data_IF_937680948455
#
_entry.id   IF_937680948455
#
_cell.length_a   1.000
_cell.length_b   1.000
_cell.length_c   1.000
_cell.angle_alpha   90.00
_cell.angle_beta   90.00
_cell.angle_gamma   90.00
#
_symmetry.space_group_name_H-M   'P 1'
#
loop_
_entity.id
_entity.type
_entity.pdbx_description
1 polymer ?
#
# COMPACT_ATOMS: atom_id res chain seq x y z
N UNK A 1 27.46 24.13 -5.79
CA UNK A 1 28.06 24.24 -4.66
C UNK A 1 26.47 24.16 -3.73
N UNK A 2 26.43 22.42 -3.55
CA UNK A 2 24.77 22.55 -3.00
C UNK A 2 24.32 21.25 -3.81
N UNK A 3 23.91 20.10 -3.35
CA UNK A 3 23.41 18.65 -4.23
C UNK A 3 24.56 17.76 -4.50
N UNK A 4 25.72 17.40 -3.12
CA UNK A 4 25.97 15.93 -3.32
C UNK A 4 26.03 15.64 -1.83
N UNK A 5 25.86 14.38 -0.55
CA UNK A 5 25.77 14.22 0.54
C UNK A 5 24.52 14.70 1.34
N UNK A 6 23.47 13.36 0.69
CA UNK A 6 22.71 12.92 1.57
C UNK A 6 22.26 11.59 1.37
N UNK A 7 23.16 10.43 1.67
CA UNK A 7 22.99 9.41 0.91
C UNK A 7 23.87 8.35 2.23
N UNK A 8 24.59 8.97 3.42
CA UNK A 8 25.19 8.73 4.77
C UNK A 8 24.62 9.50 5.92
N UNK A 9 23.70 8.62 6.24
CA UNK A 9 22.97 7.74 7.69
C UNK A 9 21.91 6.86 7.76
N UNK A 10 22.48 5.81 7.62
CA UNK A 10 21.33 4.73 8.03
C UNK A 10 22.40 3.74 8.62
N UNK A 11 23.22 4.03 9.54
CA UNK A 11 24.38 3.28 10.29
C UNK A 11 23.49 3.05 11.65
N UNK A 12 22.74 2.88 12.06
CA UNK A 12 22.28 2.30 13.79
C UNK A 12 21.81 0.71 13.27
N UNK A 13 22.23 0.31 13.73
CA UNK A 13 22.35 -1.37 13.81
C UNK A 13 21.43 -1.84 14.78
N UNK A 14 20.02 -1.47 14.74
CA UNK A 14 19.50 -2.17 15.70
C UNK A 14 19.18 -3.76 15.31
N UNK A 15 19.67 -5.10 15.25
CA UNK A 15 19.50 -6.34 15.26
C UNK A 15 18.48 -6.33 16.20
N UNK A 16 16.83 -6.18 15.68
CA UNK A 16 15.57 -6.76 16.21
C UNK A 16 15.77 -8.18 15.31
N UNK A 17 15.96 -8.87 15.76
CA UNK A 17 15.78 -10.52 15.47
C UNK A 17 14.62 -10.43 14.73
N UNK A 18 13.77 -9.60 13.82
CA UNK A 18 12.73 -10.42 12.84
C UNK A 18 13.02 -11.77 12.37
N UNK A 19 12.46 -13.00 13.01
CA UNK A 19 11.90 -13.63 12.70
C UNK A 19 11.23 -13.92 11.54
N UNK A 20 11.70 -13.80 10.42
CA UNK A 20 11.15 -14.08 8.49
C UNK A 20 9.61 -14.82 9.27
N UNK A 21 8.54 -14.30 9.58
CA UNK A 21 7.67 -15.04 9.50
C UNK A 21 7.54 -15.79 8.21
N UNK A 22 7.28 -17.06 8.41
CA UNK A 22 7.47 -17.82 6.85
C UNK A 22 6.38 -17.49 6.23
N UNK A 23 6.49 -17.56 4.80
CA UNK A 23 5.41 -16.85 4.05
C UNK A 23 3.77 -17.40 4.12
N UNK A 24 3.85 -18.75 4.52
CA UNK A 24 2.48 -19.52 4.84
C UNK A 24 1.72 -19.28 6.05
N UNK A 25 2.74 -18.64 7.29
CA UNK A 25 1.81 -17.85 8.24
C UNK A 25 1.45 -16.48 8.22
N UNK A 26 1.78 -15.52 7.20
CA UNK A 26 1.95 -14.62 6.61
C UNK A 26 0.35 -14.37 5.49
N UNK A 27 0.68 -15.49 4.37
CA UNK A 27 -0.76 -15.72 3.87
C UNK A 27 -2.40 -16.05 5.00
N UNK A 28 -1.92 -16.82 6.03
CA UNK A 28 -2.53 -17.10 6.67
C UNK A 28 -3.35 -16.06 7.46
N UNK A 29 -1.81 -15.36 7.93
CA UNK A 29 -2.23 -14.29 8.96
C UNK A 29 -3.83 -12.90 8.01
N UNK A 30 -2.70 -12.76 6.94
CA UNK A 30 -4.01 -12.18 5.84
C UNK A 30 -5.05 -12.27 5.52
N UNK A 31 -5.36 -13.73 5.79
CA UNK A 31 -6.87 -14.29 4.78
C UNK A 31 -7.53 -14.07 6.41
N UNK A 32 -6.65 -14.20 7.74
CA UNK A 32 -7.58 -14.09 8.70
C UNK A 32 -7.51 -12.38 8.89
N UNK A 33 -7.35 -11.69 8.38
CA UNK A 33 -7.23 -9.86 8.53
C UNK A 33 -8.11 -9.86 7.61
N UNK A 34 -8.75 -9.77 6.51
CA UNK A 34 -9.79 -10.32 5.39
C UNK A 34 -10.80 -10.47 6.15
N UNK A 35 -11.07 -11.65 7.06
CA UNK A 35 -12.25 -11.91 7.74
C UNK A 35 -12.69 -11.06 8.20
N UNK A 36 -11.42 -10.81 9.47
CA UNK A 36 -12.30 -9.85 10.50
C UNK A 36 -12.18 -8.48 9.93
N UNK A 37 -12.10 -8.29 8.94
CA UNK A 37 -12.37 -6.71 8.16
C UNK A 37 -13.71 -6.92 7.30
N UNK A 38 -13.75 -7.77 6.79
CA UNK A 38 -14.98 -8.19 6.16
C UNK A 38 -15.16 -9.49 5.82
N UNK A 39 -15.94 -10.86 6.63
CA UNK A 39 -16.04 -12.14 5.76
C UNK A 39 -16.76 -12.15 4.60
N UNK A 40 -17.60 -11.03 3.81
CA UNK A 40 -18.03 -11.88 2.48
C UNK A 40 -16.99 -11.44 1.61
N UNK A 41 -16.29 -10.59 1.93
CA UNK A 41 -15.11 -10.21 1.26
C UNK A 41 -13.93 -11.26 0.83
N UNK A 42 -12.95 -11.47 -0.19
CA UNK A 42 -12.18 -12.04 -0.46
C UNK A 42 -11.00 -11.63 -1.31
N UNK A 43 -9.64 -12.32 -1.02
CA UNK A 43 -8.52 -11.78 -2.61
C UNK A 43 -9.35 -12.12 -3.44
N UNK A 44 -8.47 -11.27 -4.64
CA UNK A 44 -8.60 -12.08 -6.13
C UNK A 44 -7.75 -13.68 -6.56
N UNK A 45 -8.63 -14.82 -6.78
CA UNK A 45 -8.03 -15.88 -7.21
C UNK A 45 -6.68 -16.05 -7.45
N UNK A 46 -6.29 -14.65 -8.74
CA UNK A 46 -4.94 -15.15 -9.47
C UNK A 46 -4.29 -13.89 -8.55
N UNK A 47 -4.31 -13.06 -7.55
CA UNK A 47 -3.27 -12.29 -7.04
C UNK A 47 -2.89 -11.19 -8.09
N UNK A 48 -3.61 -10.86 -8.40
CA UNK A 48 -2.98 -9.77 -9.42
C UNK A 48 -3.49 -8.45 -9.14
N UNK A 49 -4.23 -8.35 -7.94
CA UNK A 49 -4.47 -6.99 -7.22
C UNK A 49 -4.10 -7.10 -6.04
N UNK A 50 -3.07 -7.80 -6.03
CA UNK A 50 -2.22 -7.94 -4.42
C UNK A 50 -0.92 -7.33 -4.66
N UNK A 51 -0.96 -6.32 -3.64
CA UNK A 51 0.80 -5.83 -3.49
C UNK A 51 1.01 -5.90 -2.17
N UNK A 52 2.49 -6.05 -2.15
CA UNK A 52 3.15 -5.95 -1.29
C UNK A 52 4.40 -5.49 -1.10
N UNK A 53 4.15 -4.71 0.31
CA UNK A 53 5.82 -3.71 0.39
C UNK A 53 5.57 -2.99 2.42
N UNK A 54 6.92 -2.83 2.44
CA UNK A 54 6.76 -2.37 3.64
C UNK A 54 6.83 -0.10 3.43
N UNK A 55 4.98 -0.07 3.35
CA UNK A 55 4.08 1.03 3.36
C UNK A 55 4.69 1.79 4.44
N UNK A 56 4.78 1.18 5.68
CA UNK A 56 4.92 2.16 6.77
C UNK A 56 6.36 2.66 7.51
N UNK A 57 7.16 1.89 6.80
CA UNK A 57 8.14 1.99 7.05
C UNK A 57 9.18 1.64 8.16
N UNK A 58 8.58 0.57 8.97
CA UNK A 58 8.48 -0.29 10.09
C UNK A 58 9.21 -1.54 10.26
N UNK A 59 9.82 -1.79 8.92
CA UNK A 59 10.21 -3.10 8.71
C UNK A 59 9.60 -4.21 8.11
N UNK A 60 7.99 -4.18 8.12
CA UNK A 60 7.37 -5.39 8.60
C UNK A 60 6.40 -5.24 6.69
N UNK A 61 6.40 -6.31 6.13
CA UNK A 61 5.72 -6.38 5.01
C UNK A 61 4.50 -6.11 5.36
N UNK A 62 3.71 -4.79 4.53
CA UNK A 62 2.14 -4.39 4.41
C UNK A 62 1.80 -5.01 3.17
N UNK A 63 0.14 -5.15 3.33
CA UNK A 63 -0.48 -5.80 1.82
C UNK A 63 -1.66 -4.39 1.74
N UNK A 64 -1.97 -4.14 0.61
CA UNK A 64 -2.43 -3.86 -0.51
C UNK A 64 -3.26 -4.40 -1.27
N UNK A 65 -4.69 -4.18 -0.86
CA UNK A 65 -5.24 -5.97 -1.87
C UNK A 65 -6.57 -5.16 -2.49
N UNK A 66 -7.02 -5.31 -3.45
CA UNK A 66 -8.62 -5.21 -4.02
C UNK A 66 -8.88 -6.49 -3.60
N UNK A 67 -10.66 -6.06 -2.74
CA UNK A 67 -11.07 -7.33 -2.30
C UNK A 67 -12.59 -7.34 -3.07
N UNK A 68 -12.91 -8.83 -3.14
CA UNK A 68 -14.17 -8.51 -4.30
C UNK A 68 -15.11 -9.41 -3.08
N UNK A 69 -16.67 -8.93 -3.42
CA UNK A 69 -17.74 -9.76 -2.76
C UNK A 69 -18.86 -9.50 -3.66
N UNK A 70 -20.05 -9.89 -3.04
CA UNK A 70 -21.79 -9.98 -3.76
C UNK A 70 -21.78 -8.44 -3.54
N UNK A 71 -21.45 -7.76 -2.91
CA UNK A 71 -21.75 -5.88 -2.97
C UNK A 71 -20.61 -5.04 -3.97
N UNK A 72 -19.70 -5.51 -4.19
CA UNK A 72 -18.73 -5.01 -5.08
C UNK A 72 -17.41 -5.32 -4.76
N UNK A 73 -16.18 -4.38 -5.13
CA UNK A 73 -15.01 -4.75 -4.96
C UNK A 73 -14.39 -3.44 -3.74
N UNK A 74 -13.18 -3.23 -2.98
CA UNK A 74 -13.24 -2.97 -1.75
C UNK A 74 -11.66 -2.48 -1.80
N UNK A 75 -11.08 -1.43 -1.89
CA UNK A 75 -9.76 -1.16 -1.70
C UNK A 75 -9.22 -0.94 -0.21
N UNK A 76 -8.38 -2.17 0.33
CA UNK A 76 -7.94 -2.11 1.55
C UNK A 76 -6.47 -1.96 1.69
N UNK A 77 -6.14 -1.21 2.51
CA UNK A 77 -3.93 -1.29 3.11
C UNK A 77 -3.85 -2.44 4.39
N UNK A 78 -3.77 -2.98 4.68
CA UNK A 78 -3.24 -4.12 5.59
C UNK A 78 -1.88 -4.12 5.94
N UNK A 79 -1.78 -2.69 7.01
CA UNK A 79 -0.61 -2.82 7.70
C UNK A 79 0.15 -3.77 8.52
N UNK A 80 1.03 -4.18 8.67
CA UNK A 80 1.83 -5.30 9.65
C UNK A 80 1.79 -4.99 11.35
N UNK A 81 1.71 -5.20 11.66
CA UNK A 81 1.64 -5.45 13.41
C UNK A 81 2.41 -6.87 13.82
N UNK A 82 2.89 -6.74 15.10
CA UNK A 82 2.79 -7.58 16.23
C UNK A 82 1.45 -8.49 15.87
N UNK A 83 1.44 -9.95 15.60
CA UNK A 83 0.11 -10.57 15.71
C UNK A 83 -0.43 -10.37 14.38
N UNK A 84 -0.22 -10.14 13.43
CA UNK A 84 -1.02 -9.83 12.33
C UNK A 84 -1.19 -8.40 11.22
N UNK A 85 -2.50 -8.21 11.12
CA UNK A 85 -2.37 -7.10 10.34
C UNK A 85 -3.42 -6.05 10.77
N UNK A 86 -3.34 -4.88 10.29
CA UNK A 86 -4.32 -3.64 10.53
C UNK A 86 -5.05 -2.81 9.74
N UNK A 87 -6.20 -3.19 9.33
CA UNK A 87 -7.23 -3.13 7.67
C UNK A 87 -7.10 -1.39 7.92
N UNK A 88 -6.82 -0.68 6.87
CA UNK A 88 -7.11 0.84 6.64
C UNK A 88 -7.79 0.82 5.33
N UNK A 89 -9.09 0.76 5.43
CA UNK A 89 -10.01 0.81 3.82
C UNK A 89 -10.20 2.23 3.31
N UNK A 90 -9.26 2.01 1.98
CA UNK A 90 -9.02 3.41 1.25
C UNK A 90 -10.95 3.52 0.77
N UNK A 91 -10.61 2.22 -0.08
CA UNK A 91 -12.27 2.76 -0.61
C UNK A 91 -13.51 1.35 -0.30
N UNK A 92 -14.44 1.15 0.45
CA UNK A 92 -15.52 0.67 0.71
C UNK A 92 -16.35 0.21 -0.91
N UNK A 93 -16.01 0.79 -1.75
CA UNK A 93 -16.52 0.51 -3.12
C UNK A 93 -16.10 1.02 -4.43
N UNK A 94 -15.07 0.61 -4.66
CA UNK A 94 -14.71 0.61 -5.91
C UNK A 94 -15.93 1.10 -7.26
N UNK A 95 -15.89 1.80 -7.83
CA UNK A 95 -16.00 1.95 -9.32
C UNK A 95 -16.54 1.22 -9.60
N UNK A 96 -16.99 0.92 -10.61
CA UNK A 96 -17.28 -0.50 -11.83
C UNK A 96 -16.23 -0.30 -12.79
N UNK A 97 -15.46 -1.16 -13.28
CA UNK A 97 -14.23 -1.18 -14.70
C UNK A 97 -13.19 -1.79 -14.38
N UNK A 98 -12.42 -1.70 -15.13
CA UNK A 98 -10.75 -1.95 -15.18
C UNK A 98 -10.33 -1.31 -13.82
N UNK A 99 -9.90 -2.11 -13.01
CA UNK A 99 -8.16 -1.19 -12.32
C UNK A 99 -6.89 -1.90 -12.15
N UNK A 100 -6.11 -1.10 -11.81
CA UNK A 100 -4.88 -1.63 -11.83
C UNK A 100 -4.72 -0.94 -10.22
N UNK A 101 -3.80 -1.96 -9.67
CA UNK A 101 -2.71 -1.35 -8.23
C UNK A 101 -1.28 -1.35 -8.77
N UNK A 102 -0.75 -0.19 -8.46
CA UNK A 102 0.60 -0.47 -8.96
C UNK A 102 1.31 -0.34 -7.51
N UNK A 103 2.73 -1.01 -7.67
CA UNK A 103 3.95 -0.30 -6.68
C UNK A 103 4.81 1.01 -6.63
N UNK A 104 4.73 1.75 -6.40
CA UNK A 104 5.07 2.90 -5.82
C UNK A 104 6.58 2.94 -5.17
N UNK A 105 7.36 3.48 -5.82
CA UNK A 105 9.02 3.01 -5.39
C UNK A 105 8.92 4.62 -4.26
N UNK A 106 9.49 4.23 -3.16
CA UNK A 106 10.37 5.77 -2.72
C UNK A 106 10.84 6.66 -3.84
N UNK A 107 11.26 7.90 -3.64
CA UNK A 107 11.03 8.83 -4.46
C UNK A 107 10.35 10.15 -4.87
N UNK A 108 10.88 11.27 -5.49
CA UNK A 108 9.81 12.19 -5.59
C UNK A 108 8.62 11.40 -7.12
N UNK A 109 7.78 11.96 -6.84
CA UNK A 109 6.80 11.60 -7.84
C UNK A 109 5.61 13.15 -8.70
N UNK A 110 5.53 13.14 -9.52
CA UNK A 110 4.80 14.04 -9.76
C UNK A 110 2.97 13.61 -9.46
N UNK A 111 2.68 14.88 -8.67
CA UNK A 111 0.93 14.72 -8.39
C UNK A 111 0.48 15.96 -8.73
N UNK A 112 -0.97 15.75 -8.40
CA UNK A 112 -2.20 16.96 -8.95
C UNK A 112 -1.88 17.72 -7.95
N UNK A 113 -2.34 19.12 -8.00
CA UNK A 113 -2.39 19.87 -7.15
C UNK A 113 -1.27 21.22 -6.76
N UNK A 114 -1.20 21.63 -5.50
CA UNK A 114 -0.30 23.28 -5.42
C UNK A 114 1.04 22.75 -5.34
N UNK A 115 1.70 21.48 -4.71
CA UNK A 115 2.70 21.04 -4.44
C UNK A 115 3.48 20.51 -5.47
N UNK A 116 2.89 20.03 -6.78
CA UNK A 116 2.94 19.66 -8.20
C UNK A 116 3.68 18.32 -8.24
N UNK A 117 4.50 18.29 -6.48
CA UNK A 117 5.58 16.96 -6.84
C UNK A 117 5.23 16.15 -5.05
N UNK A 118 5.73 14.77 -4.38
CA UNK A 118 5.55 14.55 -3.25
C UNK A 118 6.59 14.13 -3.50
N UNK A 119 7.80 13.86 -2.47
CA UNK A 119 8.51 12.80 -1.78
C UNK A 119 8.31 11.34 -1.22
N UNK A 120 8.54 10.45 -1.67
CA UNK A 120 8.31 9.41 -0.63
C UNK A 120 9.29 8.84 -0.01
N UNK A 121 8.88 8.73 1.43
CA UNK A 121 10.14 8.14 2.14
C UNK A 121 9.99 6.47 1.43
N UNK A 122 9.35 5.92 1.81
CA UNK A 122 8.84 4.27 1.82
C UNK A 122 7.66 4.22 0.92
N UNK A 123 7.71 2.58 -0.12
CA UNK A 123 7.13 2.48 -1.12
C UNK A 123 5.80 2.43 -0.49
N UNK A 124 4.80 2.34 -1.25
CA UNK A 124 3.80 2.88 -1.67
C UNK A 124 2.72 2.34 -2.92
N UNK A 125 1.11 2.63 -2.88
CA UNK A 125 0.26 2.26 -3.63
C UNK A 125 -0.12 2.93 -4.98
N UNK A 126 0.33 3.36 -5.93
CA UNK A 126 -1.32 3.44 -6.54
C UNK A 126 -2.24 2.66 -7.39
N UNK A 127 -3.45 3.89 -6.96
CA UNK A 127 -4.75 3.08 -7.56
C UNK A 127 -5.20 3.74 -8.82
N UNK A 128 -5.32 3.04 -9.77
CA UNK A 128 -5.29 3.48 -11.25
C UNK A 128 -6.58 2.99 -11.30
N UNK A 129 -7.62 4.03 -12.49
CA UNK A 129 -8.12 3.68 -13.24
C UNK A 129 -7.86 4.45 -14.67
N UNK A 130 -8.06 2.59 -15.67
CA UNK A 130 -7.82 3.47 -16.73
C UNK A 130 -8.70 4.32 -17.38
N UNK A 131 -8.08 5.56 -18.29
CA UNK A 131 -9.25 6.06 -18.53
C UNK A 131 -9.99 7.03 -18.04
N UNK A 132 -9.66 7.55 -16.86
CA UNK A 132 -10.24 8.40 -15.11
C UNK A 132 -9.26 9.13 -15.23
N UNK A 133 -8.89 8.60 -13.71
CA UNK A 133 -7.96 9.42 -12.67
C UNK A 133 -7.21 8.20 -11.72
N UNK A 134 -5.87 8.63 -11.35
CA UNK A 134 -5.13 7.82 -10.41
C UNK A 134 -5.10 8.44 -8.81
N UNK A 135 -4.02 7.98 -8.07
CA UNK A 135 -4.22 8.40 -6.86
C UNK A 135 -2.67 7.43 -6.18
N UNK A 136 -2.12 8.34 -5.58
CA UNK A 136 -1.02 7.71 -4.66
C UNK A 136 -1.57 7.49 -3.22
N UNK A 137 -1.39 6.47 -2.53
CA UNK A 137 -2.17 6.46 -1.02
C UNK A 137 -0.48 6.33 -0.12
N UNK A 138 0.01 7.29 0.21
CA UNK A 138 1.34 7.21 0.95
C UNK A 138 1.03 7.06 2.25
N UNK A 139 1.84 6.79 3.51
CA UNK A 139 1.54 6.86 4.79
C UNK A 139 2.46 7.92 5.35
N UNK A 140 1.41 8.77 6.10
CA UNK A 140 2.19 10.08 6.87
C UNK A 140 1.60 9.86 8.14
N UNK A 141 2.41 9.81 9.21
CA UNK A 141 1.72 10.94 10.67
C UNK A 141 0.73 9.96 10.83
N UNK A 142 0.91 8.10 10.58
CA UNK A 142 -0.16 7.39 11.49
C UNK A 142 -1.74 7.45 10.45
N UNK A 143 -1.67 7.87 9.12
CA UNK A 143 -2.76 7.60 7.88
C UNK A 143 -2.04 8.02 7.09
N UNK A 144 -2.62 7.28 5.81
CA UNK A 144 -2.65 7.27 4.78
C UNK A 144 -2.93 8.68 3.93
N UNK A 145 -2.26 8.99 3.34
CA UNK A 145 -2.54 10.24 2.41
C UNK A 145 -2.77 9.74 1.01
N UNK A 146 -3.55 10.96 0.47
CA UNK A 146 -3.63 10.73 -0.92
C UNK A 146 -3.41 11.56 -1.80
N UNK A 147 -2.95 11.38 -2.35
CA UNK A 147 -2.29 12.35 -3.99
C UNK A 147 -2.69 12.22 -5.28
N UNK A 148 -3.64 12.75 -5.89
CA UNK A 148 -4.12 12.53 -7.26
C UNK A 148 -2.55 12.44 -7.75
N UNK A 149 -2.52 12.05 -8.96
CA UNK A 149 -1.65 12.12 -9.70
C UNK A 149 -2.32 12.11 -11.32
N UNK A 150 -1.48 12.69 -12.08
CA UNK A 150 -1.12 12.13 -13.62
C UNK A 150 -1.66 11.01 -14.26
N UNK A 151 -2.46 10.76 -15.18
CA UNK A 151 -2.47 9.65 -15.93
C UNK A 151 -3.18 8.66 -15.79
N UNK A 152 -4.45 8.04 -16.18
CA UNK A 152 -4.42 7.24 -18.00
C UNK A 152 -5.56 8.12 -18.62
N UNK A 153 -4.93 8.60 -19.74
CA UNK A 153 -5.37 9.45 -20.68
C UNK A 153 -5.16 8.35 -21.80
#
# INVERSE_FOLDING_TARGET
>A
MKQFIRYLACLAALLITSTAVPAAAQDAALGAAVDAYDSSLRLPDDGSLVQWADFTGDGRPDVAAVLSGGQGSSLVIFNARPGGFQAHPLYTRLPSGPIVIRLVLPGWHRVLGPSREVELLDPTVELVFPGRSSAIYAWRNGRYHVFPTEGYH
#
